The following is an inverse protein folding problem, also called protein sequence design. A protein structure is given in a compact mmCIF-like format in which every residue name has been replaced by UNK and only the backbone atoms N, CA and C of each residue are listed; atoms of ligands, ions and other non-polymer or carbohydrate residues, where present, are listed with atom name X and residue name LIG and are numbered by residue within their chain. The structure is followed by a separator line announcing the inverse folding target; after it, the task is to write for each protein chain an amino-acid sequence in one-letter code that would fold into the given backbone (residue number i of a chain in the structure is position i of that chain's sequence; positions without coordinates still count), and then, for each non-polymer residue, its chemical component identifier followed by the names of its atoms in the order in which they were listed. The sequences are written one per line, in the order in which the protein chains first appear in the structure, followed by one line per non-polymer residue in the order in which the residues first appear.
data_IF_596996405865
#
_entry.id   IF_596996405865
#
_cell.length_a   1.000
_cell.length_b   1.000
_cell.length_c   1.000
_cell.angle_alpha   90.00
_cell.angle_beta   90.00
_cell.angle_gamma   90.00
#
_symmetry.space_group_name_H-M   'P 1'
#
loop_
_entity.id
_entity.type
_entity.pdbx_description
1 polymer ?
#
# COMPACT_ATOMS: atom_id res chain seq x y z
N UNK A 1 46.82 15.07 73.73
CA UNK A 1 45.31 15.67 72.75
C UNK A 1 45.99 15.56 71.28
N UNK A 2 46.62 14.64 70.76
CA UNK A 2 45.35 14.06 69.78
C UNK A 2 44.46 14.15 69.59
N UNK A 3 43.74 14.37 68.38
CA UNK A 3 43.42 13.22 67.25
C UNK A 3 43.44 13.92 65.78
N UNK A 4 43.80 13.20 65.04
CA UNK A 4 44.05 13.43 63.71
C UNK A 4 42.51 13.34 62.96
N UNK A 5 42.22 13.82 62.25
CA UNK A 5 41.01 13.74 61.28
C UNK A 5 40.95 12.91 60.15
N UNK A 6 40.63 12.31 60.11
CA UNK A 6 40.70 11.02 59.36
C UNK A 6 39.82 11.47 57.41
N UNK A 7 40.75 11.27 55.95
CA UNK A 7 39.83 11.60 54.88
C UNK A 7 38.50 10.75 55.00
N UNK A 8 37.51 11.24 53.89
CA UNK A 8 36.52 10.41 53.47
C UNK A 8 36.39 11.68 52.08
N UNK A 9 37.39 10.72 50.96
CA UNK A 9 37.07 11.74 49.32
C UNK A 9 35.89 10.34 49.37
N UNK A 10 34.97 11.03 49.20
CA UNK A 10 33.49 10.75 48.51
C UNK A 10 33.81 10.31 47.08
N UNK A 11 34.07 9.35 46.66
CA UNK A 11 33.94 8.82 45.03
C UNK A 11 32.77 8.44 45.15
N UNK A 12 32.39 9.01 43.67
CA UNK A 12 30.94 8.79 43.09
C UNK A 12 31.05 7.66 42.81
N UNK A 13 30.13 6.92 42.85
CA UNK A 13 29.87 5.53 42.71
C UNK A 13 29.71 5.51 41.07
N UNK A 14 30.41 4.54 39.60
CA UNK A 14 30.13 4.64 38.55
C UNK A 14 28.60 4.74 38.06
N UNK A 15 28.13 5.54 37.46
CA UNK A 15 26.84 5.74 36.93
C UNK A 15 26.49 3.93 35.61
N UNK A 16 26.32 2.91 36.52
CA UNK A 16 25.47 1.74 36.07
C UNK A 16 24.79 2.05 34.63
N UNK A 17 25.96 1.74 33.90
CA UNK A 17 25.39 1.54 32.60
C UNK A 17 24.22 0.98 32.72
N UNK A 18 22.82 1.65 32.05
CA UNK A 18 21.49 0.94 32.12
C UNK A 18 21.91 0.01 30.75
N UNK A 19 21.10 -1.05 30.84
CA UNK A 19 21.77 -2.14 29.60
C UNK A 19 21.07 -1.97 28.72
N UNK A 20 21.74 -1.62 27.75
CA UNK A 20 20.94 -1.73 26.21
C UNK A 20 20.02 -2.66 25.85
N UNK A 21 19.59 -3.36 26.42
CA UNK A 21 18.59 -4.39 26.18
C UNK A 21 17.23 -3.73 25.41
N UNK A 22 16.89 -2.70 26.04
CA UNK A 22 15.85 -1.72 25.99
C UNK A 22 15.40 -1.07 24.15
N UNK A 23 16.72 -0.55 24.06
CA UNK A 23 16.73 0.18 22.84
C UNK A 23 16.47 -0.89 21.58
N UNK A 24 16.72 -1.92 21.50
CA UNK A 24 16.60 -3.01 20.31
C UNK A 24 15.52 -3.54 20.16
N UNK A 25 14.23 -3.15 21.41
CA UNK A 25 13.48 -3.85 21.11
C UNK A 25 12.13 -2.95 20.23
N UNK A 26 12.25 -1.60 20.14
CA UNK A 26 12.15 -0.19 19.31
C UNK A 26 12.30 -0.37 17.87
N UNK A 27 13.51 -0.81 17.21
CA UNK A 27 13.50 -1.14 15.88
C UNK A 27 12.91 -2.48 15.43
N UNK A 28 12.69 -3.33 16.31
CA UNK A 28 12.45 -4.67 15.61
C UNK A 28 10.76 -4.77 15.15
N UNK A 29 10.17 -4.00 16.26
CA UNK A 29 8.90 -3.37 16.51
C UNK A 29 8.52 -2.79 15.53
N UNK A 30 9.52 -1.66 15.10
CA UNK A 30 8.68 -0.68 14.00
C UNK A 30 8.95 -1.44 12.65
N UNK A 31 9.66 -2.69 12.44
CA UNK A 31 10.56 -3.12 10.95
C UNK A 31 9.17 -4.44 11.49
N UNK A 32 8.99 -5.09 12.14
CA UNK A 32 7.36 -5.73 11.71
C UNK A 32 6.17 -4.68 11.44
N UNK A 33 5.66 -3.89 11.98
CA UNK A 33 4.78 -2.91 11.83
C UNK A 33 5.19 -2.25 10.42
N UNK A 34 6.15 -2.26 9.88
CA UNK A 34 6.25 -1.73 8.59
C UNK A 34 6.46 -2.86 7.90
N UNK A 35 6.23 -4.77 7.83
CA UNK A 35 6.26 -5.08 7.19
C UNK A 35 4.84 -5.77 6.84
N UNK A 36 3.88 -5.53 8.07
CA UNK A 36 2.83 -5.14 8.24
C UNK A 36 2.05 -4.67 7.57
N UNK A 37 2.23 -3.44 7.37
CA UNK A 37 1.85 -2.23 6.79
C UNK A 37 1.84 -2.39 5.15
N UNK A 38 3.01 -3.02 4.70
CA UNK A 38 3.32 -3.31 3.12
C UNK A 38 2.76 -4.45 3.22
N UNK A 39 1.29 -4.33 2.82
CA UNK A 39 0.37 -4.75 2.01
C UNK A 39 0.37 -4.27 0.48
N UNK A 40 0.86 -5.51 -0.46
CA UNK A 40 0.84 -5.04 -1.94
C UNK A 40 -0.71 -4.82 -2.10
N UNK A 41 -1.03 -3.51 -2.36
CA UNK A 41 -2.03 -2.99 -3.02
C UNK A 41 -1.90 -3.17 -4.59
N UNK A 42 -2.63 -4.99 -4.71
CA UNK A 42 -1.99 -5.10 -5.91
C UNK A 42 -3.79 -4.54 -6.64
N UNK A 43 -3.69 -3.97 -7.35
CA UNK A 43 -4.61 -3.40 -8.48
C UNK A 43 -4.90 -4.75 -9.42
N UNK A 44 -6.21 -5.25 -8.83
CA UNK A 44 -6.41 -6.57 -10.27
C UNK A 44 -6.67 -6.01 -11.55
N UNK A 45 -5.81 -5.97 -12.05
CA UNK A 45 -6.32 -5.78 -13.56
C UNK A 45 -7.28 -6.78 -14.17
N UNK A 46 -8.63 -6.67 -14.88
CA UNK A 46 -9.63 -7.12 -15.57
C UNK A 46 -9.38 -6.87 -17.03
N UNK A 47 -9.49 -7.89 -17.63
CA UNK A 47 -9.04 -7.46 -19.50
C UNK A 47 -10.48 -8.05 -19.64
N UNK A 48 -11.33 -6.66 -20.18
CA UNK A 48 -12.83 -7.48 -20.84
C UNK A 48 -12.68 -6.92 -22.29
N UNK A 49 -12.96 -8.71 -22.95
CA UNK A 49 -13.33 -7.89 -24.70
C UNK A 49 -14.44 -8.00 -24.91
N UNK A 50 -14.61 -6.48 -25.35
CA UNK A 50 -15.95 -6.29 -25.76
C UNK A 50 -16.50 -6.61 -27.66
N UNK A 51 -16.99 -6.81 -28.10
CA UNK A 51 -17.30 -6.87 -29.78
C UNK A 51 -18.37 -7.48 -29.75
N UNK A 52 -19.01 -7.08 -31.33
CA UNK A 52 -19.69 -7.46 -32.18
C UNK A 52 -19.72 -7.59 -33.13
N UNK A 53 -20.17 -8.67 -34.22
CA UNK A 53 -20.02 -9.31 -35.61
C UNK A 53 -20.67 -7.81 -36.48
N UNK A 54 -21.35 -6.80 -35.92
CA UNK A 54 -21.83 -6.00 -37.05
C UNK A 54 -20.95 -4.96 -36.48
N UNK A 55 -20.71 -4.27 -37.55
CA UNK A 55 -19.83 -2.90 -37.36
C UNK A 55 -20.12 -1.52 -36.29
N UNK A 56 -19.44 -0.73 -36.14
CA UNK A 56 -19.64 0.55 -35.17
C UNK A 56 -21.00 1.10 -35.70
N UNK A 57 -22.07 1.52 -34.98
CA UNK A 57 -22.83 1.87 -35.25
C UNK A 57 -24.05 1.46 -36.29
N UNK A 58 -23.91 0.33 -36.86
CA UNK A 58 -24.60 -0.70 -37.64
C UNK A 58 -26.16 -1.12 -37.42
N UNK A 59 -25.73 -1.60 -35.81
CA UNK A 59 -26.90 -1.66 -35.25
C UNK A 59 -27.48 -0.88 -33.77
N UNK A 60 -28.64 -0.74 -33.36
CA UNK A 60 -28.83 -0.34 -32.21
C UNK A 60 -28.06 -0.93 -30.97
N UNK A 61 -28.00 -1.97 -30.48
CA UNK A 61 -27.34 -2.64 -29.63
C UNK A 61 -26.02 -2.59 -29.23
N UNK A 62 -25.26 -2.37 -30.98
CA UNK A 62 -23.59 -1.80 -31.02
C UNK A 62 -23.34 -0.75 -30.97
N UNK A 63 -24.09 0.16 -31.31
CA UNK A 63 -24.47 1.70 -30.74
C UNK A 63 -24.51 1.52 -29.33
N UNK A 64 -25.17 1.30 -28.49
CA UNK A 64 -25.40 1.43 -26.87
C UNK A 64 -24.15 0.46 -26.29
N UNK A 65 -23.56 -0.50 -26.46
CA UNK A 65 -22.89 -0.87 -25.85
C UNK A 65 -21.33 0.15 -26.33
N UNK A 66 -21.03 0.49 -27.01
CA UNK A 66 -20.37 1.24 -27.63
C UNK A 66 -20.44 2.49 -26.59
N UNK A 67 -21.15 3.51 -27.23
CA UNK A 67 -21.76 4.67 -26.57
C UNK A 67 -21.77 5.19 -25.14
N UNK A 68 -22.78 3.83 -24.57
CA UNK A 68 -22.78 3.85 -22.93
C UNK A 68 -22.34 2.83 -22.63
N UNK A 69 -22.65 1.46 -22.62
CA UNK A 69 -22.05 0.62 -21.35
C UNK A 69 -20.61 0.90 -21.15
N UNK A 70 -20.09 1.03 -22.59
CA UNK A 70 -18.02 0.33 -22.55
C UNK A 70 -17.72 2.00 -21.73
N UNK A 71 -18.00 3.18 -21.79
CA UNK A 71 -18.24 4.17 -20.90
C UNK A 71 -18.38 4.33 -19.76
N UNK A 72 -19.65 3.83 -19.25
CA UNK A 72 -19.72 3.72 -18.25
C UNK A 72 -19.28 2.87 -17.32
N UNK A 73 -18.40 1.30 -17.54
CA UNK A 73 -18.60 0.60 -16.95
C UNK A 73 -16.43 0.91 -16.72
N UNK A 74 -16.02 1.64 -17.40
CA UNK A 74 -14.85 2.48 -17.13
C UNK A 74 -15.22 3.26 -16.26
N UNK A 75 -15.80 4.51 -16.32
CA UNK A 75 -16.44 5.37 -15.34
C UNK A 75 -16.47 4.35 -13.86
N UNK A 76 -17.16 3.81 -13.55
CA UNK A 76 -17.40 2.73 -12.26
C UNK A 76 -16.33 1.97 -11.65
N UNK A 77 -15.41 2.05 -12.27
CA UNK A 77 -14.34 1.05 -12.21
C UNK A 77 -13.02 1.92 -11.67
N UNK A 78 -13.15 2.94 -12.19
CA UNK A 78 -11.80 4.51 -12.15
C UNK A 78 -12.91 4.88 -10.68
N UNK A 79 -13.91 4.77 -9.99
CA UNK A 79 -14.13 4.79 -9.18
C UNK A 79 -14.03 3.72 -7.86
N UNK A 80 -14.02 2.61 -8.15
CA UNK A 80 -12.80 1.78 -7.79
C UNK A 80 -11.45 1.71 -7.15
N UNK A 81 -10.71 2.33 -6.92
CA UNK A 81 -9.17 2.56 -7.28
C UNK A 81 -8.31 1.06 -6.75
N UNK A 82 -8.85 0.38 -6.56
CA UNK A 82 -8.24 -0.94 -5.75
C UNK A 82 -8.43 -1.78 -7.05
N UNK A 83 -9.11 -1.54 -8.77
CA UNK A 83 -8.73 -2.26 -9.58
C UNK A 83 -8.81 -1.72 -10.82
N UNK A 84 -8.23 -2.13 -11.89
CA UNK A 84 -7.86 -1.79 -13.49
C UNK A 84 -8.93 -2.07 -13.79
N UNK A 85 -9.81 -1.56 -15.17
CA UNK A 85 -9.99 -2.33 -16.06
C UNK A 85 -9.40 -1.67 -17.46
N UNK A 86 -9.18 -2.68 -18.08
CA UNK A 86 -8.96 -2.64 -19.47
C UNK A 86 -9.98 -3.43 -20.62
N UNK A 87 -9.84 -2.33 -21.07
CA UNK A 87 -11.39 -2.82 -22.20
C UNK A 87 -10.63 -2.83 -23.53
N UNK A 88 -10.89 -3.97 -24.09
CA UNK A 88 -10.70 -4.41 -26.37
C UNK A 88 -12.01 -4.15 -26.48
N UNK A 89 -12.03 -3.70 -27.51
CA UNK A 89 -13.19 -3.42 -28.57
C UNK A 89 -13.05 -3.72 -29.64
N UNK A 90 -13.77 -4.95 -30.22
CA UNK A 90 -13.46 -5.74 -31.60
C UNK A 90 -14.94 -5.49 -32.40
N UNK A 91 -15.16 -4.61 -33.08
CA UNK A 91 -16.38 -4.66 -34.28
C UNK A 91 -16.13 -5.02 -35.29
N UNK A 92 -17.27 -5.55 -36.27
CA UNK A 92 -17.40 -6.13 -37.19
C UNK A 92 -16.93 -5.00 -38.04
N UNK A 93 -15.90 -5.45 -39.21
CA UNK A 93 -14.61 -4.89 -39.81
C UNK A 93 -13.57 -4.02 -38.97
N UNK A 94 -13.35 -4.15 -37.76
CA UNK A 94 -12.04 -3.11 -37.34
C UNK A 94 -10.96 -4.26 -37.01
#
# INVERSE_FOLDING_TARGET
MRTRRRRFRIVPAAVAAVPGFLAAAFPVAAVLLGVLASRPASAEQYTLRVGSGHPAGATVYVTVLRDYLVPELRRRVAEEPDHELRIIEGYGGS
#
